data_IF_935106132685
#
_entry.id   IF_935106132685
#
_cell.length_a   1.000
_cell.length_b   1.000
_cell.length_c   1.000
_cell.angle_alpha   90.00
_cell.angle_beta   90.00
_cell.angle_gamma   90.00
#
_symmetry.space_group_name_H-M   'P 1'
#
loop_
_entity.id
_entity.type
_entity.pdbx_description
1 polymer ?
#
# COMPACT_ATOMS: atom_id res chain seq x y z
N UNK A 1 12.64 -17.34 20.90
CA UNK A 1 13.32 -16.92 19.54
C UNK A 1 12.98 -17.63 18.10
N UNK A 2 13.27 -18.95 18.13
CA UNK A 2 12.89 -20.05 16.83
C UNK A 2 11.42 -20.48 16.87
N UNK A 3 10.69 -20.42 17.89
CA UNK A 3 9.25 -20.46 18.07
C UNK A 3 8.25 -19.06 17.55
N UNK A 4 9.21 -17.72 17.34
CA UNK A 4 8.79 -16.51 16.92
C UNK A 4 9.18 -16.29 15.52
N UNK A 5 10.32 -16.93 15.34
CA UNK A 5 10.82 -16.79 13.82
C UNK A 5 9.54 -17.80 13.26
N UNK A 6 8.91 -19.03 13.58
CA UNK A 6 8.08 -19.95 13.19
C UNK A 6 6.68 -19.21 12.87
N UNK A 7 6.33 -18.44 13.65
CA UNK A 7 5.17 -17.42 13.23
C UNK A 7 5.22 -16.16 12.47
N UNK A 8 6.37 -15.52 12.84
CA UNK A 8 6.39 -14.80 11.91
C UNK A 8 6.55 -15.29 10.43
N UNK A 9 7.35 -15.91 9.47
CA UNK A 9 7.21 -17.08 8.40
C UNK A 9 6.02 -17.69 8.08
N UNK A 10 5.17 -17.86 9.16
CA UNK A 10 3.91 -18.41 8.77
C UNK A 10 3.06 -17.16 8.30
N UNK A 11 2.96 -16.22 9.43
CA UNK A 11 1.94 -15.15 8.95
C UNK A 11 2.68 -14.08 8.09
N UNK A 12 4.20 -14.22 7.64
CA UNK A 12 4.03 -13.25 6.28
C UNK A 12 3.75 -14.42 5.04
N UNK A 13 3.57 -15.40 5.41
CA UNK A 13 3.29 -16.31 3.75
C UNK A 13 2.01 -15.26 3.65
N UNK A 14 0.66 -15.91 4.84
CA UNK A 14 -0.70 -15.70 4.37
C UNK A 14 -0.62 -14.31 3.92
N UNK A 15 -0.12 -13.20 4.59
CA UNK A 15 -0.14 -11.83 4.01
C UNK A 15 0.60 -11.51 2.54
N UNK A 16 1.46 -12.52 1.98
CA UNK A 16 1.88 -12.18 0.39
C UNK A 16 0.81 -13.60 -0.29
N UNK A 17 -0.16 -14.21 0.03
CA UNK A 17 -0.96 -14.44 -0.71
C UNK A 17 -2.39 -13.69 -1.09
N UNK A 18 -2.41 -13.00 0.40
CA UNK A 18 -3.39 -12.03 0.53
C UNK A 18 -3.23 -10.89 -0.55
N UNK A 19 -2.09 -10.70 -0.54
CA UNK A 19 -1.52 -9.66 -1.12
C UNK A 19 -1.51 -9.74 -2.80
N UNK A 20 -1.43 -10.79 -3.15
CA UNK A 20 -1.43 -11.45 -4.41
C UNK A 20 -2.57 -11.82 -4.95
N UNK A 21 -3.97 -12.10 -4.10
CA UNK A 21 -5.35 -11.61 -4.07
C UNK A 21 -5.51 -10.49 -4.43
N UNK A 22 -4.83 -9.55 -3.75
CA UNK A 22 -5.05 -7.88 -4.67
C UNK A 22 -5.14 -7.38 -6.04
N UNK A 23 -4.17 -8.32 -6.49
CA UNK A 23 -3.98 -8.09 -8.26
C UNK A 23 -4.94 -8.67 -9.14
N UNK A 24 -5.72 -9.34 -8.36
CA UNK A 24 -6.95 -9.60 -9.17
C UNK A 24 -7.72 -8.72 -9.35
N UNK A 25 -8.62 -8.72 -11.02
CA UNK A 25 -8.99 -7.49 -11.73
C UNK A 25 -10.72 -8.07 -11.64
N UNK A 26 -11.47 -7.25 -11.24
CA UNK A 26 -11.30 -6.89 -9.71
C UNK A 26 -10.81 -7.10 -8.40
N UNK A 27 -10.17 -6.33 -7.83
CA UNK A 27 -9.77 -6.83 -6.52
C UNK A 27 -10.39 -6.87 -5.85
N UNK A 28 -10.47 -8.00 -4.27
CA UNK A 28 -11.18 -8.45 -3.49
C UNK A 28 -11.16 -7.18 -2.38
N UNK A 29 -10.15 -6.43 -2.41
CA UNK A 29 -10.06 -5.49 -1.36
C UNK A 29 -10.61 -4.79 -1.67
N UNK A 30 -11.57 -3.86 -0.24
CA UNK A 30 -12.16 -2.79 -0.28
C UNK A 30 -11.04 -1.38 0.03
N UNK A 31 -10.96 -0.17 -0.66
CA UNK A 31 -9.53 0.76 0.08
C UNK A 31 -9.55 0.95 1.29
N UNK A 32 -10.57 0.34 2.26
CA UNK A 32 -10.43 0.84 3.64
C UNK A 32 -9.70 -0.73 4.48
N UNK A 33 -10.04 -1.68 3.66
CA UNK A 33 -9.66 -2.86 4.53
C UNK A 33 -8.54 -3.48 4.74
N UNK A 34 -7.32 -2.88 3.52
CA UNK A 34 -6.16 -2.55 4.28
C UNK A 34 -5.35 -1.40 4.39
N UNK A 35 -6.16 -0.43 4.89
CA UNK A 35 -6.03 0.65 5.59
C UNK A 35 -4.90 0.46 6.74
N UNK A 36 -3.65 1.26 6.77
CA UNK A 36 -2.48 0.92 7.62
C UNK A 36 -2.90 -0.65 8.22
N UNK A 37 -2.79 -1.23 7.26
CA UNK A 37 -2.36 -2.70 7.56
C UNK A 37 -0.83 -2.88 7.82
N UNK A 38 0.14 -2.25 7.49
CA UNK A 38 1.18 -2.26 8.13
C UNK A 38 1.74 -1.91 9.80
N UNK A 39 0.44 -1.67 10.73
CA UNK A 39 0.36 -2.15 11.70
C UNK A 39 0.39 -3.77 12.92
N UNK A 40 0.34 -4.41 11.35
CA UNK A 40 0.28 -5.82 11.66
C UNK A 40 1.61 -6.10 12.35
N UNK A 41 2.64 -5.53 11.77
CA UNK A 41 4.41 -6.01 11.63
C UNK A 41 4.16 -5.59 13.62
N UNK A 42 3.29 -5.06 14.61
CA UNK A 42 3.21 -5.22 15.56
C UNK A 42 2.76 -6.81 16.70
N UNK A 43 1.72 -7.34 15.43
CA UNK A 43 1.58 -8.80 16.11
C UNK A 43 2.53 -9.93 15.49
N UNK A 44 3.71 -9.33 15.08
CA UNK A 44 4.77 -10.37 14.32
C UNK A 44 5.61 -11.15 15.26
N UNK A 45 5.33 -12.70 14.91
CA UNK A 45 5.98 -13.11 15.30
C UNK A 45 5.19 -13.79 17.05
N UNK A 46 3.80 -13.50 16.96
CA UNK A 46 2.57 -14.38 18.03
C UNK A 46 2.13 -14.94 17.26
N UNK A 47 1.23 -16.05 17.86
CA UNK A 47 -0.15 -16.68 17.31
C UNK A 47 -0.60 -15.95 16.45
N UNK A 48 -1.25 -14.62 17.57
CA UNK A 48 -2.40 -13.32 17.39
C UNK A 48 -2.12 -12.73 15.35
N UNK A 49 -0.53 -13.23 15.32
CA UNK A 49 -0.41 -12.60 13.89
C UNK A 49 -0.46 -13.30 13.28
N UNK A 50 -0.58 -14.70 13.44
CA UNK A 50 -0.70 -15.74 12.46
C UNK A 50 -2.19 -15.53 12.28
N UNK A 51 -3.19 -15.63 12.89
CA UNK A 51 -4.75 -15.80 12.65
C UNK A 51 -5.21 -14.18 11.74
N UNK A 52 -4.59 -13.18 12.59
CA UNK A 52 -5.30 -12.08 11.60
C UNK A 52 -4.66 -12.21 10.72
N UNK A 53 -3.40 -12.41 9.89
CA UNK A 53 -2.81 -12.45 8.57
C UNK A 53 -3.67 -13.80 8.05
N UNK A 54 -4.05 -15.04 8.34
CA UNK A 54 -4.61 -16.02 8.30
C UNK A 54 -6.42 -15.00 7.39
N UNK A 55 -6.91 -14.45 8.65
CA UNK A 55 -8.58 -14.55 8.49
C UNK A 55 -8.56 -12.68 7.05
N UNK A 56 -7.62 -12.11 6.85
CA UNK A 56 -7.33 -11.31 5.83
C UNK A 56 -7.86 -12.46 4.46
N UNK A 57 -6.60 -13.40 4.32
CA UNK A 57 -5.78 -14.56 3.56
C UNK A 57 -7.58 -15.07 3.14
N UNK A 58 -8.17 -15.71 3.95
CA UNK A 58 -9.01 -16.41 3.76
C UNK A 58 -10.25 -15.96 3.20
N UNK A 59 -10.70 -14.69 3.72
CA UNK A 59 -11.60 -13.76 3.59
C UNK A 59 -11.94 -12.99 2.04
N UNK A 60 -10.36 -12.90 1.59
CA UNK A 60 -10.06 -12.38 -0.09
C UNK A 60 -10.15 -13.47 -0.40
N UNK A 61 -9.38 -14.49 -0.20
CA UNK A 61 -9.77 -16.08 -0.91
C UNK A 61 -11.15 -16.22 -1.18
N UNK A 62 -12.15 -16.20 -0.31
CA UNK A 62 -13.47 -16.46 -0.35
C UNK A 62 -14.12 -15.35 -1.31
N UNK A 63 -13.85 -14.14 -1.18
CA UNK A 63 -14.28 -13.26 -2.41
C UNK A 63 -13.86 -13.22 -3.59
N UNK A 64 -12.78 -13.80 -4.17
CA UNK A 64 -12.94 -13.87 -5.05
C UNK A 64 -13.05 -14.98 -5.93
N UNK A 65 -13.19 -16.34 -4.88
CA UNK A 65 -14.16 -17.33 -5.62
C UNK A 65 -15.29 -17.40 -5.90
N UNK A 66 -16.04 -16.19 -4.91
CA UNK A 66 -17.20 -15.92 -5.10
C UNK A 66 -17.47 -15.07 -6.14
N UNK A 67 -16.64 -14.14 -6.83
CA UNK A 67 -16.35 -13.16 -7.47
C UNK A 67 -17.00 -11.65 -6.96
N UNK A 68 -16.86 -11.69 -5.42
CA UNK A 68 -17.00 -10.84 -4.80
C UNK A 68 -15.91 -9.49 -4.96
N UNK A 69 -16.01 -8.26 -5.81
CA UNK A 69 -15.09 -7.31 -5.17
C UNK A 69 -15.10 -6.96 -4.46
N UNK A 70 -13.90 -6.15 -4.07
CA UNK A 70 -13.85 -4.94 -3.15
C UNK A 70 -14.81 -3.35 -3.06
N UNK A 71 -14.42 -3.26 -4.75
CA UNK A 71 -15.39 -1.86 -5.35
C UNK A 71 -15.89 -2.17 -6.42
N UNK A 72 -17.51 -1.91 -6.30
CA UNK A 72 -18.13 -2.93 -7.40
C UNK A 72 -17.96 -1.73 -8.67
N UNK A 73 -17.47 -3.08 -9.98
CA UNK A 73 -17.41 -2.14 -11.37
C UNK A 73 -15.99 -0.73 -11.01
N UNK A 74 -14.72 -1.69 -10.68
CA UNK A 74 -13.65 -1.05 -10.45
C UNK A 74 -13.25 -0.56 -11.61
N UNK A 75 -12.93 0.66 -12.03
CA UNK A 75 -12.65 1.48 -12.86
C UNK A 75 -11.00 1.34 -13.06
N UNK A 76 -10.98 2.00 -12.06
CA UNK A 76 -9.53 2.88 -11.78
C UNK A 76 -8.82 2.09 -11.24
N UNK A 77 -7.42 1.17 -10.80
CA UNK A 77 -6.81 0.96 -9.35
C UNK A 77 -5.35 1.87 -9.42
N UNK A 78 -5.07 2.62 -8.43
CA UNK A 78 -3.87 3.17 -7.68
C UNK A 78 -3.69 2.48 -6.72
N UNK A 79 -2.33 3.23 -6.63
CA UNK A 79 -1.09 3.09 -5.97
C UNK A 79 -1.19 4.26 -4.47
N UNK A 80 -1.08 3.85 -2.96
CA UNK A 80 -0.93 5.13 -2.34
C UNK A 80 0.53 4.56 -1.63
N UNK A 81 1.40 5.80 -1.76
CA UNK A 81 2.48 5.99 -1.55
C UNK A 81 2.72 6.54 0.05
N UNK A 82 3.17 6.43 1.15
CA UNK A 82 3.76 6.39 2.05
C UNK A 82 2.39 6.41 3.19
N UNK A 83 1.80 7.03 4.55
CA UNK A 83 1.22 7.16 5.06
C UNK A 83 -0.42 7.64 4.66
N UNK A 84 -1.50 6.87 5.14
CA UNK A 84 -2.91 7.44 4.65
C UNK A 84 -2.87 8.35 5.76
N UNK A 85 -4.26 9.10 5.10
CA UNK A 85 -4.94 10.35 5.95
C UNK A 85 -5.45 9.78 7.29
N UNK A 86 -5.09 9.88 8.28
CA UNK A 86 -5.45 9.03 9.99
C UNK A 86 -6.91 10.36 10.72
N UNK A 87 -7.21 11.47 10.24
CA UNK A 87 -8.18 12.10 10.38
C UNK A 87 -9.16 11.53 9.58
N UNK A 88 -10.63 11.89 9.76
CA UNK A 88 -11.52 11.77 8.62
C UNK A 88 -11.60 12.66 8.13
N UNK A 89 -12.09 11.99 6.60
CA UNK A 89 -11.78 12.71 5.24
C UNK A 89 -12.59 11.75 4.65
N UNK A 90 -13.15 13.19 3.18
CA UNK A 90 -14.04 12.31 1.59
C UNK A 90 -13.27 11.27 1.28
N UNK A 91 -11.83 11.68 1.14
CA UNK A 91 -11.20 11.45 -0.05
C UNK A 91 -11.22 9.82 -0.34
N UNK A 92 -11.48 8.92 0.48
CA UNK A 92 -11.84 7.34 -0.02
C UNK A 92 -12.75 7.43 -0.81
N UNK A 93 -14.12 8.15 -0.18
CA UNK A 93 -15.58 7.96 -0.54
C UNK A 93 -15.53 8.77 -2.32
N UNK A 94 -14.90 9.82 -2.63
CA UNK A 94 -14.77 10.28 -3.94
C UNK A 94 -14.12 9.35 -4.94
N UNK A 95 -12.60 8.62 -4.13
CA UNK A 95 -12.01 8.04 -5.13
C UNK A 95 -12.96 6.79 -5.24
N UNK A 96 -14.02 6.12 -4.57
CA UNK A 96 -14.42 4.64 -4.58
C UNK A 96 -16.49 4.93 -5.43
N UNK A 97 -16.49 5.85 -4.38
CA UNK A 97 -18.37 6.61 -5.22
C UNK A 97 -18.26 6.98 -6.38
N UNK A 98 -17.83 7.95 -6.50
CA UNK A 98 -17.60 9.21 -7.34
C UNK A 98 -17.34 8.60 -8.61
N UNK A 99 -15.41 8.05 -8.68
CA UNK A 99 -14.77 7.38 -9.95
C UNK A 99 -14.17 6.00 -9.84
N UNK A 100 -15.05 4.93 -8.97
CA UNK A 100 -15.20 3.74 -9.22
C UNK A 100 -13.92 3.49 -9.01
N UNK A 101 -12.46 3.85 -8.32
CA UNK A 101 -11.16 3.80 -7.91
C UNK A 101 -10.97 2.91 -6.96
N UNK A 102 -10.37 2.01 -7.08
CA UNK A 102 -9.62 1.11 -5.95
C UNK A 102 -8.37 1.33 -5.33
N UNK A 103 -7.74 1.46 -4.36
CA UNK A 103 -6.96 1.87 -3.89
C UNK A 103 -6.15 0.01 -3.54
N UNK A 104 -5.52 -0.44 -4.56
CA UNK A 104 -5.44 -1.87 -4.53
C UNK A 104 -4.07 -2.24 -3.69
N UNK A 105 -3.04 -1.32 -3.29
CA UNK A 105 -1.45 -1.42 -2.93
C UNK A 105 -1.47 -0.60 -2.15
N UNK A 106 -0.55 -0.41 -0.74
CA UNK A 106 -0.26 0.88 -0.33
C UNK A 106 1.19 0.48 0.05
N UNK A 107 2.23 1.28 -0.25
CA UNK A 107 3.63 1.23 -0.29
C UNK A 107 4.10 0.69 1.13
N UNK A 108 3.54 0.66 2.34
CA UNK A 108 4.20 -0.14 3.59
C UNK A 108 3.18 -1.20 3.62
N UNK A 109 2.28 -1.76 3.36
CA UNK A 109 1.82 -2.87 3.12
C UNK A 109 2.65 -3.92 2.79
N UNK A 110 3.73 -3.77 1.68
CA UNK A 110 4.53 -4.65 0.61
C UNK A 110 5.36 -5.12 1.31
N UNK A 111 5.24 -6.74 1.56
CA UNK A 111 6.30 -7.11 2.26
C UNK A 111 7.89 -7.87 1.33
N UNK A 112 9.19 -7.34 2.33
CA UNK A 112 10.41 -7.06 1.25
C UNK A 112 11.35 -7.88 1.52
N UNK A 113 10.64 -8.81 2.54
CA UNK A 113 11.87 -9.53 3.24
C UNK A 113 11.42 -11.17 3.35
N UNK A 114 12.50 -12.04 2.81
CA UNK A 114 12.34 -13.65 3.47
C UNK A 114 12.17 -14.36 3.60
N UNK A 115 11.71 -15.42 4.11
CA UNK A 115 11.70 -16.37 4.86
C UNK A 115 12.76 -16.25 6.08
N UNK A 116 12.81 -15.86 7.57
CA UNK A 116 13.66 -15.48 8.69
C UNK A 116 14.32 -17.42 8.90
N UNK A 117 15.52 -17.29 9.12
CA UNK A 117 16.16 -18.47 9.63
C UNK A 117 15.86 -18.58 11.08
N UNK A 118 14.96 -19.81 11.65
CA UNK A 118 15.02 -20.22 12.70
C UNK A 118 16.51 -20.60 13.45
N UNK A 119 17.72 -21.21 12.99
CA UNK A 119 18.65 -21.27 13.55
C UNK A 119 19.61 -20.04 13.59
N UNK A 120 19.28 -19.05 12.93
CA UNK A 120 19.94 -17.91 12.91
C UNK A 120 19.01 -16.47 13.01
N UNK A 121 18.49 -16.56 13.99
CA UNK A 121 16.93 -15.71 13.91
C UNK A 121 17.72 -14.31 14.15
N UNK A 122 18.35 -13.96 14.61
CA UNK A 122 19.18 -12.13 14.88
C UNK A 122 19.72 -11.89 13.43
N UNK A 123 20.40 -12.68 13.18
CA UNK A 123 20.73 -12.13 11.33
C UNK A 123 19.80 -12.12 10.43
N UNK A 124 18.74 -13.12 10.84
CA UNK A 124 17.38 -12.95 9.45
C UNK A 124 16.75 -11.43 10.16
N UNK A 125 16.74 -11.17 11.33
CA UNK A 125 15.95 -10.01 11.67
C UNK A 125 17.13 -8.83 11.54
N UNK A 126 17.98 -8.71 11.83
CA UNK A 126 19.06 -7.62 10.88
C UNK A 126 19.36 -7.50 9.92
N UNK A 127 19.28 -8.43 8.79
CA UNK A 127 19.11 -8.62 7.59
C UNK A 127 18.10 -7.94 6.65
N UNK A 128 16.89 -7.99 7.41
CA UNK A 128 15.16 -7.42 6.94
C UNK A 128 15.13 -6.36 7.44
N UNK A 129 15.89 -6.19 8.66
CA UNK A 129 15.88 -4.20 8.45
C UNK A 129 16.58 -3.26 7.74
N UNK A 130 17.73 -4.14 7.65
CA UNK A 130 18.50 -3.13 6.62
C UNK A 130 18.38 -3.60 5.17
N UNK A 131 17.45 -4.15 4.46
CA UNK A 131 17.18 -4.62 3.62
C UNK A 131 16.05 -3.83 2.99
N UNK A 132 15.06 -3.31 4.00
CA UNK A 132 13.95 -2.36 3.91
C UNK A 132 14.22 -1.50 2.61
N UNK A 133 12.68 -1.21 1.87
CA UNK A 133 13.37 -0.11 0.70
C UNK A 133 13.85 1.27 1.26
N UNK A 134 13.52 2.01 1.73
CA UNK A 134 13.23 2.88 2.67
C UNK A 134 14.64 3.35 2.89
N UNK A 135 15.55 2.06 3.59
CA UNK A 135 17.11 1.99 4.10
C UNK A 135 18.00 1.93 2.58
N UNK A 136 18.47 3.25 2.59
CA UNK A 136 19.67 3.20 1.99
C UNK A 136 19.17 4.35 0.77
N UNK A 137 19.67 4.35 -0.45
CA UNK A 137 19.82 4.82 -1.77
C UNK A 137 18.16 5.18 -2.54
N UNK A 138 17.29 6.07 -2.78
CA UNK A 138 16.00 6.48 -3.23
C UNK A 138 15.93 4.99 -4.46
N UNK A 139 17.04 4.81 -5.34
CA UNK A 139 16.86 3.82 -6.20
C UNK A 139 15.98 2.56 -6.23
N UNK A 140 16.40 2.09 -4.20
CA UNK A 140 15.64 1.09 -4.33
C UNK A 140 14.31 0.68 -4.10
N UNK A 141 14.07 1.90 -3.84
CA UNK A 141 12.89 2.30 -3.34
C UNK A 141 12.15 2.36 -4.66
N UNK A 142 12.05 3.21 -5.46
CA UNK A 142 11.97 3.05 -6.48
C UNK A 142 11.86 2.21 -7.59
N UNK A 143 12.58 1.36 -7.75
CA UNK A 143 12.48 -0.13 -7.76
C UNK A 143 11.42 -1.10 -7.67
N UNK A 144 10.96 -1.33 -6.32
CA UNK A 144 10.31 -1.31 -5.64
C UNK A 144 8.43 -1.07 -6.10
N UNK A 145 8.45 0.43 -6.13
CA UNK A 145 7.58 1.13 -6.18
C UNK A 145 7.44 0.56 -7.66
N UNK A 146 8.21 1.07 -8.28
CA UNK A 146 7.45 0.46 -10.22
C UNK A 146 7.42 -0.91 -10.44
N UNK A 147 7.76 -2.20 -9.48
CA UNK A 147 7.59 -3.03 -9.50
C UNK A 147 6.17 -3.48 -9.02
N UNK A 148 5.83 -2.87 -7.78
CA UNK A 148 4.35 -2.59 -7.54
C UNK A 148 3.37 -2.25 -8.13
N UNK A 149 3.60 -1.04 -8.97
CA UNK A 149 2.97 -0.39 -9.92
C UNK A 149 2.24 -1.15 -11.05
N UNK A 150 3.11 -2.27 -12.03
CA UNK A 150 3.13 -3.53 -12.66
C UNK A 150 2.56 -4.41 -12.44
N UNK A 151 2.87 -5.11 -10.81
CA UNK A 151 2.46 -5.86 -10.69
C UNK A 151 0.98 -6.27 -10.47
N UNK A 152 0.09 -5.03 -9.75
CA UNK A 152 -1.24 -4.21 -9.63
C UNK A 152 -1.46 -4.21 -10.65
N UNK A 153 -1.24 -3.82 -11.48
CA UNK A 153 -1.80 -3.07 -13.11
C UNK A 153 -2.50 -1.91 -12.60
N UNK A 154 -1.88 -0.72 -11.87
CA UNK A 154 -1.93 0.23 -11.16
C UNK A 154 -2.68 1.19 -12.49
N UNK A 155 -3.30 2.10 -12.32
CA UNK A 155 -3.81 3.28 -13.48
C UNK A 155 -3.14 4.59 -13.30
N UNK A 156 -2.88 4.75 -11.45
CA UNK A 156 -2.50 5.88 -10.84
C UNK A 156 -2.07 5.98 -9.60
N UNK A 157 -0.81 6.87 -9.31
CA UNK A 157 -0.45 6.74 -7.58
C UNK A 157 -0.85 8.22 -7.16
N UNK A 158 -0.56 7.72 -5.92
CA UNK A 158 -1.23 8.91 -5.25
C UNK A 158 -0.16 8.80 -3.72
N UNK A 159 0.74 9.95 -3.55
CA UNK A 159 1.26 10.38 -2.60
C UNK A 159 0.93 11.26 -2.13
N UNK A 160 0.53 11.78 -1.02
CA UNK A 160 0.25 12.36 0.14
C UNK A 160 1.39 13.56 0.32
N UNK A 161 2.49 13.12 0.33
CA UNK A 161 3.21 14.01 0.40
C UNK A 161 3.59 14.26 1.69
N UNK A 162 4.00 13.49 2.93
CA UNK A 162 3.27 14.35 4.03
C UNK A 162 4.38 15.31 4.71
N UNK A 163 3.97 16.91 5.17
CA UNK A 163 4.65 17.32 5.62
C UNK A 163 6.26 16.84 6.78
N UNK A 164 5.65 16.15 7.62
CA UNK A 164 6.01 15.46 8.45
C UNK A 164 7.70 14.63 7.97
N UNK A 165 7.32 14.11 6.85
CA UNK A 165 8.10 12.96 5.98
C UNK A 165 9.45 13.29 5.53
N UNK A 166 10.53 14.30 5.81
CA UNK A 166 11.47 14.55 4.88
C UNK A 166 11.86 13.70 4.03
N UNK A 167 12.45 12.72 4.53
CA UNK A 167 13.23 11.75 3.51
C UNK A 167 11.89 11.51 1.83
N UNK A 168 10.97 11.02 2.32
CA UNK A 168 9.52 11.25 1.32
C UNK A 168 9.75 12.19 0.40
N UNK A 169 9.48 13.33 0.85
CA UNK A 169 8.94 14.89 0.75
C UNK A 169 10.12 15.02 -0.66
N UNK A 170 11.20 14.86 0.18
CA UNK A 170 12.62 15.14 -1.03
C UNK A 170 12.85 14.31 -1.84
N UNK A 171 12.05 12.87 -2.36
CA UNK A 171 12.13 11.94 -3.01
C UNK A 171 11.28 11.72 -4.35
N UNK A 172 10.23 12.96 -3.72
CA UNK A 172 8.82 12.80 -4.20
C UNK A 172 8.97 13.41 -6.12
N UNK A 173 9.91 13.64 -6.28
CA UNK A 173 10.04 14.29 -7.53
C UNK A 173 10.53 12.72 -8.25
N UNK A 174 11.80 12.61 -8.12
CA UNK A 174 12.31 11.53 -8.53
C UNK A 174 11.42 9.84 -8.45
N UNK A 175 10.50 9.80 -7.71
CA UNK A 175 9.00 8.96 -7.94
C UNK A 175 8.19 9.05 -9.22
N UNK A 176 7.97 10.25 -9.24
CA UNK A 176 6.92 11.07 -10.38
C UNK A 176 7.97 10.59 -11.43
N UNK A 177 9.07 11.35 -11.72
CA UNK A 177 9.66 11.05 -12.95
C UNK A 177 9.81 9.31 -13.16
N UNK A 178 9.93 8.42 -12.38
CA UNK A 178 9.90 6.96 -12.06
C UNK A 178 8.69 6.02 -12.50
N UNK A 179 7.82 6.45 -11.85
CA UNK A 179 6.44 6.14 -12.53
C UNK A 179 5.84 6.75 -13.77
N UNK A 180 6.10 7.79 -13.91
CA UNK A 180 5.62 8.67 -15.16
C UNK A 180 6.93 7.69 -16.73
N UNK A 181 7.46 7.23 -16.63
CA UNK A 181 8.18 5.82 -17.33
C UNK A 181 7.72 4.98 -17.39
N UNK A 182 7.06 4.08 -16.47
CA UNK A 182 6.19 3.08 -17.29
C UNK A 182 4.49 3.31 -17.10
N UNK A 183 4.29 4.72 -17.61
CA UNK A 183 2.89 5.54 -17.98
C UNK A 183 2.19 5.30 -16.69
N UNK A 184 2.35 5.74 -15.23
CA UNK A 184 1.57 5.77 -14.26
C UNK A 184 1.96 6.87 -14.05
N UNK A 185 1.12 8.21 -14.16
CA UNK A 185 1.04 9.07 -13.47
C UNK A 185 0.94 9.40 -12.24
N UNK A 186 1.58 10.15 -11.21
CA UNK A 186 1.47 10.00 -9.57
C UNK A 186 0.77 11.83 -9.56
N UNK A 187 0.18 11.90 -8.84
CA UNK A 187 -0.24 12.99 -7.80
C UNK A 187 0.80 13.38 -6.33
N UNK A 188 0.93 14.37 -6.51
CA UNK A 188 1.64 14.83 -4.96
C UNK A 188 0.35 15.91 -4.11
N UNK A 189 -0.01 15.16 -3.13
CA UNK A 189 -1.20 16.46 -2.54
C UNK A 189 -0.37 17.30 -1.39
N UNK A 190 1.00 17.33 -1.13
CA UNK A 190 1.38 18.42 0.36
C UNK A 190 0.76 18.33 1.16
N UNK A 191 0.00 17.32 1.79
CA UNK A 191 -0.83 17.56 2.76
C UNK A 191 -0.20 16.80 4.34
N UNK A 192 -1.25 17.46 5.51
CA UNK A 192 -0.52 17.18 7.02
C UNK A 192 -1.25 15.59 6.87
N UNK A 193 -0.80 14.34 6.93
CA UNK A 193 -1.62 12.99 7.07
C UNK A 193 -2.24 13.21 8.31
N UNK A 194 -1.85 13.72 9.69
CA UNK A 194 -2.24 13.22 10.96
C UNK A 194 -2.66 14.51 11.59
N UNK A 195 -2.45 16.06 11.43
CA UNK A 195 -2.67 17.11 11.89
C UNK A 195 -4.10 17.87 10.72
N UNK A 196 -5.45 17.84 11.08
CA UNK A 196 -6.59 18.13 10.26
C UNK A 196 -6.27 19.88 10.04
N UNK A 197 -5.56 20.58 10.93
CA UNK A 197 -5.40 21.94 10.75
C UNK A 197 -4.42 22.70 9.59
N UNK A 198 -3.89 21.61 9.10
CA UNK A 198 -2.57 21.66 8.09
C UNK A 198 -3.56 20.99 6.48
N UNK A 199 -4.49 21.04 6.55
CA UNK A 199 -5.35 19.85 5.16
C UNK A 199 -6.45 20.91 5.14
N UNK A 200 -5.57 21.50 3.61
CA UNK A 200 -6.83 22.52 3.12
C UNK A 200 -7.91 21.64 2.42
N UNK A 201 -9.40 21.08 2.63
CA UNK A 201 -9.85 20.36 2.24
C UNK A 201 -10.32 20.47 0.52
N UNK A 202 -11.04 21.85 0.52
CA UNK A 202 -11.11 22.17 -1.14
C UNK A 202 -10.13 21.92 -2.06
N UNK A 203 -8.93 22.42 -1.71
CA UNK A 203 -7.90 22.41 -2.47
C UNK A 203 -7.33 21.05 -2.68
N UNK A 204 -7.28 20.07 -1.81
CA UNK A 204 -7.02 18.75 -1.85
C UNK A 204 -7.88 18.11 -2.82
N UNK A 205 -9.35 17.95 -2.71
CA UNK A 205 -10.78 17.33 -3.28
C UNK A 205 -10.25 18.16 -4.51
N UNK A 206 -10.30 19.30 -5.19
CA UNK A 206 -10.45 19.23 -6.66
C UNK A 206 -9.22 18.83 -7.20
N UNK A 207 -8.00 18.48 -6.46
CA UNK A 207 -6.73 18.27 -7.49
C UNK A 207 -6.71 16.79 -7.19
N UNK A 208 -7.62 15.95 -6.48
CA UNK A 208 -7.73 14.78 -6.93
C UNK A 208 -8.78 14.27 -7.61
N UNK A 209 -10.02 15.09 -8.02
CA UNK A 209 -10.93 14.97 -8.85
C UNK A 209 -10.38 15.50 -10.21
N UNK A 210 -9.88 16.24 -10.24
CA UNK A 210 -8.78 16.12 -11.35
C UNK A 210 -7.96 15.48 -11.74
N UNK A 211 -7.30 15.09 -11.17
CA UNK A 211 -6.47 13.88 -11.25
C UNK A 211 -7.10 12.57 -11.69
N UNK A 212 -8.40 12.06 -11.06
CA UNK A 212 -9.06 10.80 -11.50
C UNK A 212 -9.92 11.41 -12.81
N UNK A 213 -10.05 12.48 -12.76
CA UNK A 213 -10.61 12.81 -14.21
C UNK A 213 -9.39 12.92 -15.54
N UNK A 214 -8.51 12.76 -15.18
CA UNK A 214 -7.43 12.36 -16.39
C UNK A 214 -6.80 11.29 -16.63
N UNK A 215 -7.27 10.55 -15.68
CA UNK A 215 -6.64 9.25 -15.41
C UNK A 215 -7.83 8.33 -15.98
N UNK A 216 -9.05 9.22 -16.43
CA UNK A 216 -10.21 8.38 -17.39
C UNK A 216 -10.58 8.78 -18.63
N UNK A 217 -9.53 9.62 -19.15
CA UNK A 217 -9.04 9.80 -20.65
C UNK A 217 -8.09 9.30 -21.44
N UNK A 218 -7.23 8.32 -20.55
CA UNK A 218 -6.26 8.17 -21.32
C UNK A 218 -6.71 6.55 -21.12
#
# INVERSE_FOLDING_TARGET
LKQSIRYNNQAREFVLEMQDLCKNVPSPAKPNDLKNFIMFNLLQGTKEGVEVAKTYRDEFQNKVKMGIPGVVNEKLRLFWIQNRVQFKTDITDILEKDHGANVVIDEFNHIWWEPMDENDPLRSYARRMITHPIVGPVERRIKVMTQLAKDYKVNGAINPSHWGCRQTLGARVLFKDALQKIDVPLINLDLDCADPRNFSKGQVLTRLEAFMEMLTQT
#
